data_IF_070859121128
#
_entry.id   IF_070859121128
#
_cell.length_a   1.000
_cell.length_b   1.000
_cell.length_c   1.000
_cell.angle_alpha   90.00
_cell.angle_beta   90.00
_cell.angle_gamma   90.00
#
_symmetry.space_group_name_H-M   'P 1'
#
loop_
_entity.id
_entity.type
_entity.pdbx_description
1 polymer ?
#
# COMPACT_ATOMS: atom_id res chain seq x y z
N UNK A 1 10.63 -9.01 1.65
CA UNK A 1 9.70 -9.38 0.96
C UNK A 1 9.73 -7.79 -0.19
N UNK A 2 9.82 -7.27 -1.00
CA UNK A 2 9.89 -6.35 -1.92
C UNK A 2 8.43 -5.76 -1.95
N UNK A 3 8.13 -4.22 -1.84
CA UNK A 3 7.04 -3.72 -1.89
C UNK A 3 5.73 -3.81 -3.33
N UNK A 4 6.79 -4.33 -4.36
CA UNK A 4 5.87 -4.79 -5.52
C UNK A 4 5.82 -5.91 -5.57
N UNK A 5 5.81 -7.18 -5.06
CA UNK A 5 4.82 -7.92 -4.00
C UNK A 5 3.63 -8.07 -3.97
N UNK A 6 4.05 -7.29 -2.59
CA UNK A 6 2.66 -6.62 -2.09
C UNK A 6 1.77 -6.43 -2.39
N UNK A 7 1.84 -5.36 -3.37
CA UNK A 7 1.25 -4.24 -3.94
C UNK A 7 0.56 -5.16 -5.16
N UNK A 8 1.16 -5.88 -6.18
CA UNK A 8 0.76 -6.82 -7.28
C UNK A 8 -0.70 -7.67 -6.15
N UNK A 9 -0.17 -8.60 -4.72
CA UNK A 9 -1.33 -9.10 -4.70
C UNK A 9 -2.27 -8.35 -3.89
N UNK A 10 -2.02 -6.92 -3.44
CA UNK A 10 -3.21 -6.23 -2.75
C UNK A 10 -3.78 -5.90 -4.44
N UNK A 11 -3.71 -5.45 -5.57
CA UNK A 11 -4.39 -5.18 -6.87
C UNK A 11 -5.11 -6.53 -6.94
N UNK A 12 -4.45 -7.95 -6.91
CA UNK A 12 -5.28 -9.25 -7.15
C UNK A 12 -6.49 -9.03 -6.48
N UNK A 13 -6.91 -9.17 -4.82
CA UNK A 13 -7.41 -8.66 -4.32
C UNK A 13 -8.72 -7.53 -4.92
N UNK A 14 -8.57 -6.46 -4.32
CA UNK A 14 -8.72 -5.17 -4.81
C UNK A 14 -8.01 -4.98 -5.76
N UNK A 15 -8.08 -4.42 -7.33
CA UNK A 15 -7.93 -3.60 -8.68
C UNK A 15 -7.58 -1.95 -8.27
N UNK A 16 -6.42 -1.57 -8.16
CA UNK A 16 -6.42 -0.24 -7.86
C UNK A 16 -7.18 0.60 -9.00
N UNK A 17 -7.52 -0.24 -10.40
CA UNK A 17 -7.97 0.52 -11.31
C UNK A 17 -9.92 1.23 -11.04
N UNK A 18 -10.25 -0.05 -10.09
CA UNK A 18 -11.40 0.60 -9.52
C UNK A 18 -11.62 1.50 -8.87
N UNK A 19 -10.77 2.59 -8.37
CA UNK A 19 -11.22 3.34 -7.06
C UNK A 19 -11.29 4.87 -8.24
N UNK A 20 -12.26 5.68 -7.08
CA UNK A 20 -13.30 6.76 -8.16
C UNK A 20 -11.83 7.55 -8.15
N UNK A 21 -11.58 8.52 -9.39
CA UNK A 21 -11.04 9.22 -10.00
C UNK A 21 -10.13 10.41 -9.27
N UNK A 22 -11.26 10.36 -8.13
CA UNK A 22 -10.77 11.83 -7.03
C UNK A 22 -9.78 10.99 -5.99
N UNK A 23 -9.66 9.49 -5.85
CA UNK A 23 -9.09 8.87 -4.47
C UNK A 23 -7.95 9.08 -4.97
N UNK A 24 -7.20 8.71 -4.33
CA UNK A 24 -5.41 8.72 -3.81
C UNK A 24 -4.73 7.38 -3.04
N UNK A 25 -5.29 6.27 -4.17
CA UNK A 25 -4.72 5.00 -3.56
C UNK A 25 -3.85 4.44 -4.12
N UNK A 26 -2.96 3.48 -3.48
CA UNK A 26 -1.64 2.83 -4.02
C UNK A 26 -0.45 3.05 -2.83
N UNK A 27 0.91 3.30 -3.98
CA UNK A 27 2.14 3.68 -2.86
C UNK A 27 1.73 4.74 -2.75
N UNK A 28 1.69 5.61 -1.86
CA UNK A 28 1.46 6.62 -1.54
C UNK A 28 3.34 7.80 -1.02
N UNK A 29 4.23 6.67 -0.40
CA UNK A 29 5.67 7.07 0.49
C UNK A 29 6.70 6.07 -0.02
N UNK A 30 7.36 6.33 -0.26
CA UNK A 30 8.58 4.95 -0.97
C UNK A 30 8.71 4.54 -1.90
N UNK A 31 9.32 3.33 -2.48
CA UNK A 31 9.62 2.58 -3.05
C UNK A 31 9.18 1.46 -3.48
N UNK A 32 8.57 1.12 -5.25
CA UNK A 32 8.61 -0.59 -5.18
C UNK A 32 9.68 -1.59 -4.77
N UNK A 33 10.97 -1.26 -4.73
CA UNK A 33 12.15 -1.80 -4.72
C UNK A 33 12.90 -2.10 -3.65
N UNK A 34 11.95 -1.53 -2.28
CA UNK A 34 12.17 -1.42 -1.34
C UNK A 34 11.63 -3.08 -0.42
N UNK A 35 13.01 -3.62 0.29
CA UNK A 35 12.65 -4.65 0.76
C UNK A 35 11.71 -4.36 2.36
N UNK A 36 11.08 -4.82 2.58
CA UNK A 36 10.28 -4.78 4.00
C UNK A 36 10.33 -6.50 4.59
N UNK A 37 10.30 -6.53 6.01
CA UNK A 37 9.82 -7.40 6.81
C UNK A 37 8.82 -7.69 7.73
N UNK A 38 7.67 -6.16 8.06
CA UNK A 38 6.99 -6.13 8.64
C UNK A 38 5.91 -5.59 7.79
N UNK A 39 4.45 -5.75 8.39
CA UNK A 39 3.05 -5.13 7.91
C UNK A 39 2.33 -4.67 8.77
N UNK A 40 2.07 -3.23 8.46
CA UNK A 40 0.71 -3.02 10.22
C UNK A 40 -0.47 -2.45 8.90
N UNK A 41 -1.57 -2.87 9.73
CA UNK A 41 -2.85 -2.87 9.14
C UNK A 41 -3.30 -1.43 10.01
N UNK A 42 -3.95 -0.34 9.27
CA UNK A 42 -4.72 1.03 10.36
C UNK A 42 -5.43 1.64 9.25
N UNK A 43 -6.40 2.26 9.50
CA UNK A 43 -7.31 2.95 8.78
C UNK A 43 -6.97 4.36 8.83
N UNK A 44 -6.10 5.35 10.03
CA UNK A 44 -5.50 6.44 10.25
C UNK A 44 -4.10 6.08 10.49
N UNK A 45 -3.73 6.73 9.63
CA UNK A 45 -1.76 7.00 9.74
C UNK A 45 -1.39 7.62 10.90
N UNK A 46 -1.32 7.86 12.03
CA UNK A 46 -0.68 9.48 13.27
C UNK A 46 0.31 8.67 13.95
N UNK A 47 0.71 9.83 14.66
CA UNK A 47 2.28 9.94 15.27
C UNK A 47 1.60 8.61 16.42
N UNK A 48 0.84 8.25 16.94
CA UNK A 48 0.67 6.69 17.69
C UNK A 48 0.94 5.49 17.05
N UNK A 49 0.64 5.48 15.66
CA UNK A 49 0.96 4.33 14.79
C UNK A 49 2.48 4.25 14.43
N UNK A 50 3.24 5.32 14.38
CA UNK A 50 4.34 5.61 14.06
C UNK A 50 5.10 4.81 14.86
#
# INVERSE_FOLDING_TARGET
MKISQIYKFLNEISPFELQEKWDNSGLLIGSFNEEISQIALSIDVDEKLI
#
